data_IF_420946780213
#
_entry.id   IF_420946780213
#
_cell.length_a   1.000
_cell.length_b   1.000
_cell.length_c   1.000
_cell.angle_alpha   90.00
_cell.angle_beta   90.00
_cell.angle_gamma   90.00
#
_symmetry.space_group_name_H-M   'P 1'
#
loop_
_entity.id
_entity.type
_entity.pdbx_description
1 polymer ?
#
# COMPACT_ATOMS: atom_id res chain seq x y z
N UNK A 1 84.49 -12.37 -9.47
CA UNK A 1 83.35 -13.46 -9.06
C UNK A 1 82.40 -12.28 -8.50
N UNK A 2 81.21 -12.22 -8.47
CA UNK A 2 79.72 -11.79 -8.36
C UNK A 2 79.52 -11.67 -7.07
N UNK A 3 78.98 -10.76 -6.22
CA UNK A 3 78.05 -10.97 -5.07
C UNK A 3 77.32 -9.19 -5.05
N UNK A 4 76.61 -9.06 -5.46
CA UNK A 4 75.39 -8.53 -4.98
C UNK A 4 74.95 -7.63 -4.24
N UNK A 5 74.79 -6.09 -4.91
CA UNK A 5 74.40 -5.16 -3.86
C UNK A 5 72.96 -4.92 -3.10
N UNK A 6 72.68 -5.05 -1.48
CA UNK A 6 71.35 -4.17 -1.24
C UNK A 6 70.75 -3.62 -1.51
N UNK A 7 69.97 -3.34 -2.30
CA UNK A 7 68.87 -2.62 -2.43
C UNK A 7 67.72 -1.79 -1.19
N UNK A 8 68.67 -0.60 -0.35
CA UNK A 8 67.90 -0.25 0.40
C UNK A 8 66.60 0.53 0.14
N UNK A 9 65.23 -0.64 0.30
CA UNK A 9 64.31 0.19 -0.31
C UNK A 9 63.16 1.43 1.14
N UNK A 10 63.72 2.40 0.69
CA UNK A 10 62.88 3.56 1.34
C UNK A 10 61.66 2.88 1.84
N UNK A 11 60.81 3.67 2.26
CA UNK A 11 59.15 3.29 3.13
C UNK A 11 58.80 4.05 1.87
N UNK A 12 57.72 4.06 1.02
CA UNK A 12 56.92 4.16 -0.06
C UNK A 12 55.69 5.12 0.99
N UNK A 13 55.75 6.16 0.90
CA UNK A 13 54.11 7.48 1.19
C UNK A 13 53.69 7.34 -0.15
N UNK A 14 52.63 6.03 -0.53
CA UNK A 14 51.04 6.33 -1.61
C UNK A 14 50.21 6.75 -0.61
N UNK A 15 49.95 7.73 -1.16
CA UNK A 15 48.63 9.15 -1.06
C UNK A 15 47.49 8.08 -0.94
N UNK A 16 46.88 8.55 0.33
CA UNK A 16 45.43 8.09 0.52
C UNK A 16 44.59 9.00 -0.62
N UNK A 17 44.22 8.19 -1.83
CA UNK A 17 43.02 9.28 -2.65
C UNK A 17 41.91 8.91 -2.25
N UNK A 18 41.36 10.33 -1.84
CA UNK A 18 40.31 10.52 -1.13
C UNK A 18 38.87 9.28 -1.76
N UNK A 19 38.42 8.58 -0.97
CA UNK A 19 37.14 7.73 -0.77
C UNK A 19 35.94 8.88 0.19
N UNK A 20 36.38 9.93 0.21
CA UNK A 20 35.01 11.06 0.79
C UNK A 20 34.45 11.78 -0.12
N UNK A 21 34.12 10.99 -1.49
CA UNK A 21 33.25 12.01 -2.36
C UNK A 21 31.90 11.22 -2.49
N UNK A 22 31.99 9.63 -2.01
CA UNK A 22 30.39 9.33 -2.76
C UNK A 22 29.51 8.64 -1.53
N UNK A 23 29.92 9.07 -0.46
CA UNK A 23 28.73 8.88 0.62
C UNK A 23 27.67 10.32 0.98
N UNK A 24 27.87 11.49 0.40
CA UNK A 24 27.73 12.61 0.54
C UNK A 24 26.66 13.30 -0.34
N UNK A 25 25.98 12.06 -1.10
CA UNK A 25 25.34 13.03 -2.55
C UNK A 25 23.64 12.00 -2.35
N UNK A 26 23.75 11.21 -1.31
CA UNK A 26 22.27 10.97 -0.76
C UNK A 26 21.56 12.08 -0.36
N UNK A 27 21.58 13.07 -1.40
CA UNK A 27 20.64 14.24 -1.06
C UNK A 27 19.03 13.79 -1.20
N UNK A 28 18.15 13.98 -0.06
CA UNK A 28 17.22 14.14 0.00
C UNK A 28 16.05 14.26 -1.28
N UNK A 29 15.74 13.21 -1.94
CA UNK A 29 14.95 13.55 -2.72
C UNK A 29 13.40 12.82 -2.47
N UNK A 30 12.76 14.06 -2.41
CA UNK A 30 11.52 13.71 -1.92
C UNK A 30 10.57 12.53 -2.42
N UNK A 31 10.25 11.68 -1.69
CA UNK A 31 9.89 10.61 -1.64
C UNK A 31 8.32 10.44 -2.50
N UNK A 32 8.27 10.38 -3.74
CA UNK A 32 7.34 10.54 -5.00
C UNK A 32 6.53 8.79 -4.42
N UNK A 33 5.18 9.07 -4.52
CA UNK A 33 4.41 8.14 -4.34
C UNK A 33 4.69 7.45 -5.81
N UNK A 34 4.20 6.08 -6.04
CA UNK A 34 4.05 5.13 -7.01
C UNK A 34 2.43 5.61 -7.91
N UNK A 35 2.57 5.80 -8.97
CA UNK A 35 1.06 6.31 -9.14
C UNK A 35 0.61 5.27 -10.00
N UNK A 36 -0.28 4.50 -9.47
CA UNK A 36 -0.73 3.21 -10.61
C UNK A 36 -2.23 3.66 -11.33
N UNK A 37 -2.63 2.82 -12.41
CA UNK A 37 -3.51 2.53 -12.29
C UNK A 37 -4.01 0.84 -12.30
N UNK A 38 -4.81 0.68 -12.48
CA UNK A 38 -5.39 -1.22 -12.80
C UNK A 38 -6.29 -1.25 -13.85
N UNK A 39 -5.80 -2.55 -14.90
CA UNK A 39 -6.59 -3.01 -15.77
C UNK A 39 -6.63 -4.36 -15.80
N UNK A 40 -8.21 -5.03 -15.77
CA UNK A 40 -8.55 -6.19 -16.21
C UNK A 40 -9.74 -6.75 -16.12
N UNK A 41 -9.95 -7.77 -15.92
CA UNK A 41 -11.08 -8.65 -15.04
C UNK A 41 -11.65 -8.46 -14.37
N UNK A 42 -12.58 -8.99 -13.78
CA UNK A 42 -13.48 -9.15 -12.67
C UNK A 42 -12.68 -9.49 -11.63
N UNK A 43 -11.27 -9.47 -11.13
CA UNK A 43 -10.34 -9.59 -10.14
C UNK A 43 -9.87 -8.25 -9.70
N UNK A 44 -9.61 -7.45 -10.75
CA UNK A 44 -9.26 -6.01 -10.81
C UNK A 44 -9.90 -4.93 -9.90
N UNK A 45 -11.62 -5.29 -10.43
CA UNK A 45 -12.27 -4.02 -10.09
C UNK A 45 -12.31 -3.10 -9.34
N UNK A 46 -13.07 -1.82 -9.02
CA UNK A 46 -13.40 -0.56 -8.45
C UNK A 46 -13.45 -1.17 -7.12
N UNK A 47 -12.73 -0.11 -5.51
CA UNK A 47 -13.04 0.10 -4.92
C UNK A 47 -14.40 -0.16 -4.01
N UNK A 48 -15.42 0.55 -4.33
CA UNK A 48 -16.30 0.83 -3.97
C UNK A 48 -17.31 0.58 -5.29
N UNK A 49 -18.35 -0.13 -4.72
CA UNK A 49 -19.92 -0.23 -4.90
C UNK A 49 -21.02 0.62 -4.84
N UNK A 50 -21.41 1.95 -5.27
CA UNK A 50 -21.81 2.84 -5.32
C UNK A 50 -23.23 2.17 -5.48
N UNK A 51 -24.18 1.36 -4.26
CA UNK A 51 -25.30 0.90 -4.30
C UNK A 51 -25.77 2.37 -4.10
N UNK A 52 -27.06 2.40 -4.42
CA UNK A 52 -27.86 4.02 -4.17
C UNK A 52 -29.46 3.16 -4.03
N UNK A 53 -29.20 3.05 -2.46
CA UNK A 53 -30.33 2.71 -1.59
C UNK A 53 -30.74 3.37 -1.47
N UNK A 54 -32.72 4.00 -1.52
CA UNK A 54 -33.22 5.45 -0.71
C UNK A 54 -32.63 6.64 -0.63
N UNK A 55 -31.46 6.67 -1.56
CA UNK A 55 -31.01 8.28 -1.99
C UNK A 55 -29.42 8.41 -1.30
N UNK A 56 -29.31 7.60 -0.46
CA UNK A 56 -27.53 7.19 0.45
C UNK A 56 -26.79 6.73 -0.59
N UNK A 57 -25.53 6.94 -0.69
CA UNK A 57 -24.68 6.38 -1.65
C UNK A 57 -23.76 5.53 -0.21
N UNK A 58 -24.36 4.15 -0.29
CA UNK A 58 -23.46 3.20 0.46
C UNK A 58 -22.41 3.23 -0.16
N UNK A 59 -21.21 3.71 0.20
CA UNK A 59 -19.93 2.44 -0.06
C UNK A 59 -19.37 1.39 0.48
N UNK A 60 -19.77 0.32 0.31
CA UNK A 60 -19.86 -1.04 0.44
C UNK A 60 -18.08 -1.07 0.10
N UNK A 61 -17.12 -1.62 0.95
CA UNK A 61 -15.78 -2.24 0.68
C UNK A 61 -15.72 -3.66 0.03
N UNK A 62 -15.55 -3.82 -0.98
CA UNK A 62 -15.05 -5.68 -1.53
C UNK A 62 -14.21 -6.22 -1.08
N UNK A 63 -14.14 -6.79 -0.09
CA UNK A 63 -12.84 -7.59 0.45
C UNK A 63 -12.35 -8.87 -0.64
N UNK A 64 -13.30 -8.94 -1.42
CA UNK A 64 -12.78 -9.92 -2.59
C UNK A 64 -11.73 -9.35 -3.75
N UNK A 65 -11.84 -7.99 -3.74
CA UNK A 65 -10.66 -7.26 -4.66
C UNK A 65 -9.31 -6.81 -4.38
N UNK A 66 -8.45 -7.66 -4.72
CA UNK A 66 -7.39 -7.12 -4.31
C UNK A 66 -6.56 -5.79 -4.39
N UNK A 67 -7.58 -4.96 -5.35
CA UNK A 67 -6.82 -3.85 -5.49
C UNK A 67 -7.30 -3.27 -4.45
N UNK A 68 -8.28 -3.25 -3.69
CA UNK A 68 -8.58 -2.90 -2.04
C UNK A 68 -7.82 -2.85 -1.13
N UNK A 69 -7.03 -4.38 -1.26
CA UNK A 69 -6.35 -5.00 -0.08
C UNK A 69 -5.18 -4.26 -0.08
N UNK A 70 -4.47 -3.90 -1.64
CA UNK A 70 -3.04 -3.42 -2.24
C UNK A 70 -3.19 -2.09 -1.87
N UNK A 71 -4.22 -0.94 -1.74
CA UNK A 71 -4.35 0.25 -1.39
C UNK A 71 -3.90 0.35 0.53
N UNK A 72 -4.31 -0.84 0.81
CA UNK A 72 -4.33 -0.68 2.04
C UNK A 72 -3.04 -0.75 2.62
N UNK A 73 -2.53 -2.09 1.78
CA UNK A 73 -0.82 -2.62 2.67
C UNK A 73 -0.15 -2.00 2.01
N UNK A 74 0.05 -1.59 0.60
CA UNK A 74 1.40 -0.57 -0.14
C UNK A 74 0.68 0.96 -0.38
N UNK A 75 0.38 1.68 1.21
CA UNK A 75 0.44 3.30 0.87
C UNK A 75 0.85 3.99 0.04
N UNK A 76 2.30 3.63 -0.48
CA UNK A 76 3.35 4.08 -1.10
C UNK A 76 2.64 3.82 -2.71
N UNK A 77 1.90 3.12 -3.02
CA UNK A 77 0.64 3.12 -4.20
C UNK A 77 -0.18 3.87 -4.26
N UNK A 78 -0.51 4.72 -5.47
CA UNK A 78 -1.40 5.54 -5.37
C UNK A 78 -2.45 5.38 -6.65
N UNK A 79 -2.97 4.36 -6.22
CA UNK A 79 -4.11 3.36 -6.92
C UNK A 79 -5.69 4.07 -6.63
N UNK A 80 -6.26 5.55 -7.78
CA UNK A 80 -7.25 5.78 -7.23
C UNK A 80 -8.56 4.89 -7.67
N UNK A 81 -9.72 4.69 -7.18
CA UNK A 81 -10.90 4.38 -8.13
C UNK A 81 -11.14 4.56 -9.60
N UNK A 82 -10.96 6.06 -9.75
CA UNK A 82 -11.29 6.50 -10.69
C UNK A 82 -9.78 5.95 -11.78
N UNK A 83 -9.06 5.43 -11.80
CA UNK A 83 -7.96 4.65 -12.01
C UNK A 83 -8.10 3.16 -12.08
N UNK A 84 -9.32 2.77 -11.74
CA UNK A 84 -9.52 0.75 -11.96
C UNK A 84 -10.51 1.01 -13.08
N UNK A 85 -10.48 -0.18 -14.08
CA UNK A 85 -10.67 0.25 -15.38
C UNK A 85 -11.25 -1.33 -15.17
N UNK A 86 -12.30 -1.95 -14.81
CA UNK A 86 -12.86 -3.33 -14.91
C UNK A 86 -13.50 -3.49 -16.37
N UNK A 87 -13.06 -4.82 -16.86
CA UNK A 87 -13.72 -5.38 -18.09
C UNK A 87 -14.11 -6.72 -17.71
N UNK A 88 -15.47 -6.91 -17.19
CA UNK A 88 -16.11 -8.04 -17.06
C UNK A 88 -16.13 -8.96 -17.99
N UNK A 89 -15.89 -10.23 -17.60
CA UNK A 89 -15.61 -11.52 -19.01
C UNK A 89 -14.66 -11.06 -19.74
N UNK A 90 -13.62 -10.30 -19.75
CA UNK A 90 -13.44 -10.03 -21.07
C UNK A 90 -12.02 -11.08 -20.84
N UNK A 91 -11.61 -11.76 -22.20
CA UNK A 91 -10.51 -12.15 -22.49
C UNK A 91 -9.04 -11.29 -22.89
N UNK A 92 -7.80 -11.85 -23.02
CA UNK A 92 -6.63 -10.94 -23.18
C UNK A 92 -6.72 -10.23 -24.34
N UNK A 93 -7.95 -10.77 -25.64
CA UNK A 93 -7.84 -9.73 -26.41
C UNK A 93 -9.24 -8.10 -25.79
N UNK A 94 -10.13 -8.80 -25.04
CA UNK A 94 -10.99 -7.78 -25.07
C UNK A 94 -9.96 -6.58 -23.76
N UNK A 95 -9.19 -6.86 -23.14
CA UNK A 95 -8.62 -6.28 -22.47
C UNK A 95 -7.07 -5.70 -23.10
N UNK A 96 -6.77 -5.99 -24.43
CA UNK A 96 -6.12 -5.20 -24.96
C UNK A 96 -6.84 -4.42 -25.71
N UNK A 97 -8.11 -4.19 -26.51
CA UNK A 97 -9.18 -3.21 -26.93
C UNK A 97 -9.28 -2.60 -25.86
N UNK A 98 -9.95 -2.70 -24.49
CA UNK A 98 -10.09 -1.78 -23.73
C UNK A 98 -9.43 -0.92 -22.99
N UNK A 99 -7.75 -0.83 -23.81
CA UNK A 99 -6.71 0.05 -22.92
C UNK A 99 -6.74 1.30 -23.53
N UNK A 100 -7.31 1.83 -24.06
CA UNK A 100 -7.70 3.43 -24.60
C UNK A 100 -7.96 4.34 -23.10
N UNK A 101 -8.73 4.33 -22.42
CA UNK A 101 -8.78 4.87 -21.60
C UNK A 101 -7.82 4.83 -20.36
N UNK A 102 -6.80 4.24 -20.56
CA UNK A 102 -5.90 4.06 -19.45
C UNK A 102 -4.72 4.53 -20.00
N UNK A 103 -4.58 4.61 -21.74
CA UNK A 103 -3.63 5.51 -22.24
C UNK A 103 -3.61 6.69 -22.44
N UNK A 104 -5.04 7.49 -22.14
CA UNK A 104 -5.18 8.98 -21.86
C UNK A 104 -5.07 8.82 -20.69
N UNK A 105 -4.19 8.42 -19.71
CA UNK A 105 -3.42 8.80 -18.51
C UNK A 105 -1.73 9.25 -18.58
N UNK A 106 -1.46 9.13 -19.30
CA UNK A 106 0.14 9.03 -20.08
C UNK A 106 0.49 10.82 -18.98
N UNK A 107 1.45 10.57 -18.41
CA UNK A 107 2.03 11.48 -17.57
C UNK A 107 1.49 11.67 -16.16
N UNK A 108 0.20 11.01 -16.04
CA UNK A 108 -0.51 10.86 -14.73
C UNK A 108 -0.21 9.83 -13.74
N UNK A 109 0.31 8.71 -14.55
CA UNK A 109 0.99 7.77 -13.93
C UNK A 109 2.16 7.06 -14.01
N UNK A 110 2.47 6.03 -13.30
CA UNK A 110 4.01 5.69 -13.56
C UNK A 110 3.90 4.18 -13.91
N UNK A 111 2.70 3.21 -13.77
CA UNK A 111 2.63 1.99 -14.03
C UNK A 111 1.22 1.26 -14.28
N UNK A 112 0.73 0.56 -14.93
CA UNK A 112 -0.46 -0.31 -14.99
C UNK A 112 -0.52 -1.55 -14.50
N UNK A 113 -1.19 -1.66 -13.45
CA UNK A 113 -1.16 -3.20 -13.06
C UNK A 113 -2.20 -4.27 -14.37
N UNK A 114 -1.74 -4.97 -14.66
CA UNK A 114 -2.45 -5.98 -15.43
C UNK A 114 -2.83 -7.30 -14.97
N UNK A 115 -4.30 -7.26 -14.98
CA UNK A 115 -4.63 -9.01 -14.40
C UNK A 115 -5.62 -9.09 -15.50
N UNK A 116 -5.14 -10.42 -16.44
CA UNK A 116 -5.90 -10.92 -17.82
C UNK A 116 -5.62 -12.33 -17.54
N UNK A 117 -6.57 -13.07 -18.33
CA UNK A 117 -6.32 -14.09 -19.34
C UNK A 117 -7.03 -15.41 -17.95
N UNK A 118 -7.69 -14.97 -17.22
CA UNK A 118 -8.27 -16.02 -16.49
C UNK A 118 -9.75 -16.77 -17.51
N UNK A 119 -10.48 -14.86 -18.22
CA UNK A 119 -11.27 -15.86 -19.08
C UNK A 119 -11.01 -16.50 -20.46
N UNK A 120 -10.28 -16.27 -20.75
CA UNK A 120 -9.41 -17.50 -21.83
C UNK A 120 -9.41 -18.73 -21.37
N UNK A 121 -9.45 -19.28 -20.10
CA UNK A 121 -9.05 -20.31 -19.48
C UNK A 121 -10.58 -20.63 -19.85
N UNK A 122 -11.53 -20.29 -19.18
CA UNK A 122 -12.89 -20.61 -18.91
C UNK A 122 -13.31 -20.46 -20.45
N UNK A 123 -12.48 -19.77 -21.31
CA UNK A 123 -13.55 -19.92 -22.98
C UNK A 123 -12.47 -21.04 -23.49
N UNK A 124 -11.66 -21.35 -23.62
CA UNK A 124 -11.04 -22.57 -23.62
C UNK A 124 -11.83 -23.71 -23.24
N UNK A 125 -12.29 -24.04 -22.04
CA UNK A 125 -13.43 -25.16 -21.61
C UNK A 125 -14.75 -25.32 -22.79
N UNK A 126 -15.08 -24.03 -23.19
CA UNK A 126 -16.14 -23.95 -24.11
C UNK A 126 -16.38 -23.74 -25.86
N UNK A 127 -14.70 -23.34 -25.82
CA UNK A 127 -14.22 -23.78 -27.60
C UNK A 127 -14.16 -22.30 -28.15
N UNK A 128 -14.12 -21.27 -27.31
CA UNK A 128 -14.12 -19.72 -27.62
C UNK A 128 -13.21 -19.00 -27.40
N UNK A 129 -12.37 -19.38 -26.74
CA UNK A 129 -11.23 -18.66 -26.74
C UNK A 129 -10.36 -18.10 -27.47
N UNK A 130 -9.54 -17.49 -27.78
CA UNK A 130 -8.88 -16.68 -28.84
C UNK A 130 -7.85 -17.75 -28.69
N UNK A 131 -6.96 -18.17 -29.79
CA UNK A 131 -5.55 -18.92 -30.30
C UNK A 131 -4.43 -18.61 -29.60
N UNK A 132 -3.95 -19.30 -28.65
CA UNK A 132 -2.49 -18.93 -28.19
C UNK A 132 -2.13 -17.97 -28.07
N UNK A 133 -1.39 -18.05 -29.72
CA UNK A 133 -0.82 -16.87 -30.52
C UNK A 133 -1.01 -15.52 -30.42
N UNK A 134 -2.72 -15.54 -30.58
CA UNK A 134 -3.50 -14.15 -30.48
C UNK A 134 -3.54 -13.68 -29.18
N UNK A 135 -3.40 -14.50 -28.32
CA UNK A 135 -3.53 -14.02 -26.62
C UNK A 135 -2.13 -13.71 -25.98
N UNK A 136 -1.08 -14.18 -26.91
CA UNK A 136 0.53 -13.79 -26.90
C UNK A 136 0.57 -12.40 -27.52
N UNK A 137 0.03 -12.17 -28.32
CA UNK A 137 -0.11 -11.09 -29.44
C UNK A 137 -0.48 -9.86 -28.77
N UNK A 138 -1.67 -9.91 -27.71
CA UNK A 138 -2.54 -9.26 -27.12
C UNK A 138 -1.79 -8.78 -25.87
N UNK A 139 -1.22 -9.83 -24.72
CA UNK A 139 -0.41 -8.86 -24.27
C UNK A 139 0.86 -8.44 -24.44
N UNK A 140 1.26 -8.21 -25.73
CA UNK A 140 2.79 -8.03 -26.62
C UNK A 140 2.40 -6.35 -26.19
N UNK A 141 1.19 -6.33 -27.10
CA UNK A 141 0.57 -4.97 -27.87
C UNK A 141 -0.03 -4.33 -26.06
N UNK A 142 -0.33 -5.01 -25.20
CA UNK A 142 -0.51 -4.17 -24.39
C UNK A 142 0.88 -3.27 -23.83
N UNK A 143 1.83 -4.35 -23.47
CA UNK A 143 2.97 -4.04 -23.10
C UNK A 143 3.51 -2.82 -23.56
N UNK A 144 3.62 -3.09 -24.94
CA UNK A 144 3.93 -2.14 -25.90
C UNK A 144 3.72 -0.57 -26.20
N UNK A 145 2.41 -0.61 -26.58
CA UNK A 145 1.00 0.59 -26.17
C UNK A 145 1.92 1.20 -24.98
N UNK A 146 1.95 0.41 -23.75
CA UNK A 146 2.04 1.23 -22.85
C UNK A 146 3.27 1.87 -22.52
N UNK A 147 4.67 1.01 -22.39
CA UNK A 147 5.72 1.70 -22.82
C UNK A 147 6.49 2.53 -23.53
N UNK A 148 5.68 2.69 -25.36
CA UNK A 148 5.45 3.79 -25.77
C UNK A 148 5.18 5.30 -25.21
N UNK A 149 4.16 4.93 -24.14
CA UNK A 149 3.66 6.03 -23.34
C UNK A 149 4.27 6.35 -21.97
N UNK A 150 6.16 5.60 -21.92
CA UNK A 150 6.50 5.80 -21.01
C UNK A 150 5.99 5.69 -19.17
N UNK A 151 4.65 4.62 -19.68
CA UNK A 151 3.86 3.96 -18.48
C UNK A 151 4.47 2.00 -18.31
N UNK A 152 5.24 1.86 -17.23
CA UNK A 152 5.76 0.49 -16.96
C UNK A 152 4.18 -0.72 -17.07
N UNK A 153 4.36 -1.65 -17.53
CA UNK A 153 2.89 -2.18 -17.52
C UNK A 153 3.87 -3.40 -16.47
N UNK A 154 2.84 -3.67 -15.75
CA UNK A 154 2.85 -4.67 -14.20
C UNK A 154 1.68 -5.86 -14.21
N UNK A 155 1.93 -7.13 -15.33
CA UNK A 155 1.51 -8.09 -14.99
C UNK A 155 1.70 -8.84 -13.81
N UNK A 156 0.37 -9.45 -13.56
CA UNK A 156 -0.22 -10.11 -12.61
C UNK A 156 -1.11 -11.42 -13.22
N UNK A 157 -0.16 -12.64 -12.62
CA UNK A 157 -0.43 -14.03 -13.33
C UNK A 157 -2.04 -13.93 -12.58
N UNK A 158 -2.92 -13.92 -12.88
CA UNK A 158 -4.40 -14.70 -12.49
C UNK A 158 -4.20 -15.79 -11.57
N UNK A 159 -5.26 -15.20 -10.57
CA UNK A 159 -5.45 -16.12 -9.37
C UNK A 159 -5.96 -18.26 -9.73
N UNK A 160 -5.24 -19.11 -9.25
CA UNK A 160 -5.95 -20.09 -9.78
C UNK A 160 -6.97 -20.39 -9.10
N UNK A 161 -8.05 -20.87 -9.83
CA UNK A 161 -9.19 -21.43 -9.08
C UNK A 161 -9.71 -22.76 -9.38
N UNK A 162 -10.61 -23.40 -8.84
CA UNK A 162 -11.07 -24.52 -8.94
C UNK A 162 -11.08 -25.29 -10.13
N UNK A 163 -11.32 -24.54 -11.12
CA UNK A 163 -11.52 -25.30 -12.92
C UNK A 163 -10.09 -25.69 -13.21
N UNK A 164 -9.11 -25.15 -12.36
CA UNK A 164 -7.78 -25.84 -12.79
C UNK A 164 -7.69 -27.32 -12.64
N UNK A 165 -8.55 -28.33 -12.12
CA UNK A 165 -8.58 -28.90 -11.96
C UNK A 165 -8.99 -30.26 -13.16
N UNK A 166 -9.65 -29.14 -13.91
CA UNK A 166 -10.00 -29.69 -16.07
C UNK A 166 -8.57 -28.95 -16.29
N UNK A 167 -8.24 -30.31 -17.13
CA UNK A 167 -7.03 -30.37 -17.88
C UNK A 167 -7.18 -29.26 -18.92
N UNK A 168 -8.08 -28.98 -19.72
CA UNK A 168 -8.22 -27.45 -20.59
C UNK A 168 -8.26 -26.07 -19.90
N UNK A 169 -8.42 -26.10 -18.97
CA UNK A 169 -7.81 -24.68 -18.15
C UNK A 169 -6.65 -24.73 -18.04
N UNK A 170 -6.10 -26.07 -17.03
CA UNK A 170 -4.88 -25.86 -16.55
C UNK A 170 -3.88 -25.50 -17.81
N UNK A 171 -3.76 -26.52 -18.46
CA UNK A 171 -3.11 -25.85 -20.03
C UNK A 171 -3.06 -24.59 -20.35
N UNK A 172 -4.32 -24.17 -20.95
CA UNK A 172 -4.19 -22.64 -20.86
C UNK A 172 -3.67 -22.11 -19.98
N UNK A 173 -3.99 -21.74 -18.69
CA UNK A 173 -3.52 -21.37 -17.79
C UNK A 173 -1.68 -21.39 -17.32
N UNK A 174 -0.88 -22.52 -17.81
CA UNK A 174 0.20 -22.70 -18.00
C UNK A 174 0.58 -21.75 -18.62
N UNK A 175 0.23 -21.98 -19.95
CA UNK A 175 0.79 -21.59 -21.43
C UNK A 175 0.57 -19.81 -20.89
N UNK A 176 -0.40 -19.45 -20.43
CA UNK A 176 -0.99 -17.44 -20.25
C UNK A 176 0.92 -17.22 -19.35
N UNK A 177 0.51 -17.91 -17.91
CA UNK A 177 1.78 -17.69 -17.29
C UNK A 177 3.28 -17.66 -17.65
N UNK A 178 3.43 -18.68 -18.30
CA UNK A 178 4.78 -18.70 -19.17
C UNK A 178 5.18 -18.04 -20.37
N UNK A 179 4.11 -17.57 -21.19
CA UNK A 179 3.93 -16.29 -21.86
C UNK A 179 4.30 -14.83 -21.00
N UNK A 180 3.53 -14.34 -19.85
CA UNK A 180 3.73 -12.91 -19.23
C UNK A 180 4.91 -13.66 -18.45
N UNK A 181 5.31 -14.53 -17.98
CA UNK A 181 7.21 -14.53 -17.59
C UNK A 181 7.80 -14.11 -18.28
N UNK A 182 7.96 -14.95 -19.62
CA UNK A 182 8.95 -14.57 -21.30
C UNK A 182 8.65 -13.39 -21.25
N UNK A 183 7.64 -12.68 -21.39
CA UNK A 183 7.72 -11.05 -21.52
C UNK A 183 8.30 -10.01 -20.75
N UNK A 184 8.17 -10.61 -19.61
CA UNK A 184 8.58 -10.01 -18.32
C UNK A 184 10.41 -10.06 -18.29
N UNK A 185 10.95 -11.50 -18.92
CA UNK A 185 12.35 -11.44 -18.95
C UNK A 185 13.14 -10.75 -20.10
N UNK A 186 12.23 -10.76 -21.40
CA UNK A 186 12.19 -10.06 -22.12
C UNK A 186 13.11 -8.74 -22.66
N UNK A 187 11.91 -8.00 -21.48
CA UNK A 187 12.11 -6.71 -21.29
C UNK A 187 12.30 -6.35 -19.92
N UNK A 188 13.39 -5.67 -19.30
CA UNK A 188 13.01 -5.54 -17.62
C UNK A 188 12.53 -4.26 -17.47
N UNK A 189 11.32 -3.65 -18.37
CA UNK A 189 10.90 -2.36 -18.00
C UNK A 189 9.53 -3.31 -17.59
N UNK A 190 9.06 -4.51 -18.03
CA UNK A 190 8.06 -4.92 -17.94
C UNK A 190 7.85 -5.82 -16.08
N UNK A 191 6.70 -5.23 -15.34
CA UNK A 191 6.85 -5.99 -14.24
C UNK A 191 6.16 -7.20 -13.99
N UNK A 192 6.31 -8.33 -13.08
CA UNK A 192 5.70 -9.41 -13.06
C UNK A 192 5.72 -9.44 -11.74
N UNK A 193 3.92 -10.00 -11.60
CA UNK A 193 3.65 -11.03 -9.82
C UNK A 193 3.18 -12.06 -10.48
N UNK A 194 3.72 -12.88 -10.13
CA UNK A 194 3.84 -14.10 -10.31
C UNK A 194 3.19 -14.82 -8.75
N UNK A 195 1.91 -15.17 -8.77
CA UNK A 195 1.31 -15.16 -7.68
C UNK A 195 0.95 -16.58 -7.31
N UNK A 196 1.17 -17.53 -8.54
CA UNK A 196 0.72 -19.03 -8.71
C UNK A 196 1.35 -19.06 -7.58
N UNK A 197 2.79 -19.26 -6.65
CA UNK A 197 3.67 -20.13 -6.06
C UNK A 197 3.00 -19.56 -4.25
N UNK A 198 2.13 -18.52 -4.46
CA UNK A 198 1.51 -18.17 -3.38
C UNK A 198 0.51 -18.49 -2.95
N UNK A 199 -0.53 -19.03 -3.65
CA UNK A 199 -2.02 -19.36 -3.62
C UNK A 199 -2.05 -20.85 -4.10
N UNK A 200 -1.18 -21.86 -3.91
CA UNK A 200 -1.22 -23.05 -4.00
C UNK A 200 0.03 -23.79 -3.14
N UNK A 201 -0.72 -24.66 -2.13
CA UNK A 201 -0.48 -25.25 -1.38
C UNK A 201 0.53 -26.42 -2.19
N UNK A 202 1.68 -26.90 -0.59
CA UNK A 202 2.64 -27.87 -0.99
C UNK A 202 2.21 -29.40 -0.80
N UNK A 203 1.14 -29.66 -1.08
CA UNK A 203 0.56 -31.01 -1.28
C UNK A 203 0.84 -31.46 -2.74
N UNK A 204 1.37 -32.17 -3.01
CA UNK A 204 2.14 -33.08 -3.50
C UNK A 204 1.24 -33.61 -4.59
N UNK A 205 1.80 -33.45 -5.74
CA UNK A 205 1.57 -34.43 -7.21
C UNK A 205 0.37 -33.83 -7.65
N UNK A 206 -0.46 -33.29 -7.11
CA UNK A 206 -1.37 -32.18 -8.07
C UNK A 206 -2.08 -31.22 -7.35
N UNK A 207 -2.02 -29.91 -8.51
CA UNK A 207 -2.19 -28.81 -8.31
C UNK A 207 -3.88 -28.53 -8.02
N UNK A 208 -4.13 -28.60 -6.58
CA UNK A 208 -5.55 -28.41 -6.37
C UNK A 208 -5.36 -26.90 -5.60
N UNK A 209 -6.00 -25.83 -5.92
CA UNK A 209 -5.82 -24.64 -5.25
C UNK A 209 -6.96 -25.01 -3.71
N UNK A 210 -6.15 -24.18 -3.11
CA UNK A 210 -6.53 -24.39 -1.66
C UNK A 210 -8.12 -24.08 -1.34
N UNK A 211 -9.22 -24.86 -1.56
CA UNK A 211 -10.52 -24.16 -1.61
C UNK A 211 -10.92 -23.46 -0.45
N UNK A 212 -10.03 -24.06 0.82
CA UNK A 212 -10.41 -22.85 1.98
C UNK A 212 -9.87 -21.51 1.89
N UNK A 213 -8.72 -20.80 1.10
CA UNK A 213 -8.21 -19.76 1.06
C UNK A 213 -8.11 -18.84 -0.35
N UNK A 214 -8.19 -19.41 -1.49
CA UNK A 214 -8.26 -18.74 -2.67
C UNK A 214 -9.27 -17.99 -3.34
N UNK A 215 -9.97 -19.01 -3.88
CA UNK A 215 -11.70 -18.52 -4.92
C UNK A 215 -12.81 -18.76 -4.28
N UNK A 216 -13.47 -18.31 -3.71
CA UNK A 216 -15.01 -18.40 -3.44
C UNK A 216 -16.00 -19.22 -4.27
N UNK A 217 -15.70 -18.63 -6.08
CA UNK A 217 -16.88 -20.11 -6.09
C UNK A 217 -16.24 -20.42 -7.68
N UNK A 218 -16.91 -21.55 -8.66
CA UNK A 218 -16.36 -21.71 -9.24
C UNK A 218 -16.19 -20.45 -11.12
N UNK A 219 -16.65 -19.56 -10.62
CA UNK A 219 -15.78 -18.65 -11.66
C UNK A 219 -14.52 -18.00 -11.49
N UNK A 220 -14.04 -18.51 -10.42
CA UNK A 220 -12.77 -18.10 -9.99
C UNK A 220 -12.69 -16.60 -9.22
N UNK A 221 -13.88 -16.00 -8.15
CA UNK A 221 -13.73 -14.75 -7.46
C UNK A 221 -12.66 -15.06 -6.78
N UNK A 222 -12.08 -14.26 -5.85
CA UNK A 222 -11.42 -14.42 -5.23
C UNK A 222 -12.23 -14.52 -3.30
N UNK A 223 -11.73 -15.02 -2.86
CA UNK A 223 -12.42 -15.01 -1.42
C UNK A 223 -11.66 -13.57 -0.91
N UNK A 224 -11.90 -13.37 0.24
CA UNK A 224 -11.62 -12.11 1.20
C UNK A 224 -9.88 -12.76 1.74
N UNK A 225 -9.49 -13.76 2.21
CA UNK A 225 -8.42 -14.33 2.45
C UNK A 225 -7.55 -14.20 0.86
N UNK A 226 -8.02 -14.51 -0.20
CA UNK A 226 -7.35 -15.05 -0.85
C UNK A 226 -6.78 -13.46 -2.06
N UNK A 227 -8.11 -12.52 -1.81
CA UNK A 227 -7.85 -11.31 -2.40
C UNK A 227 -6.81 -10.79 -1.21
N UNK A 228 -6.72 -10.49 0.15
CA UNK A 228 -5.85 -10.71 0.61
C UNK A 228 -4.18 -10.91 0.41
N UNK A 229 -3.82 -12.32 0.29
CA UNK A 229 -2.84 -12.93 0.21
C UNK A 229 -2.18 -12.11 -1.06
N UNK A 230 -3.24 -12.46 -2.14
CA UNK A 230 -2.67 -11.60 -3.50
C UNK A 230 -2.09 -9.99 -3.40
N UNK A 231 -2.62 -9.44 -2.68
CA UNK A 231 -2.11 -8.12 -2.52
C UNK A 231 -1.12 -8.48 -1.98
N UNK A 232 -0.62 -9.00 -0.43
CA UNK A 232 0.58 -9.10 0.23
C UNK A 232 1.42 -9.85 -0.86
N UNK A 233 1.34 -10.20 -1.62
CA UNK A 233 2.25 -11.12 -2.63
C UNK A 233 2.54 -9.83 -3.78
N UNK A 234 1.78 -9.04 -3.73
CA UNK A 234 2.04 -7.74 -5.20
C UNK A 234 2.51 -6.44 -4.49
N UNK A 235 2.23 -6.23 -2.82
CA UNK A 235 3.17 -5.06 -2.19
C UNK A 235 4.94 -5.59 -2.06
N UNK A 236 4.99 -7.08 -2.15
CA UNK A 236 5.80 -7.80 -1.80
C UNK A 236 7.36 -7.48 -3.20
N UNK A 237 6.33 -7.66 -4.22
CA UNK A 237 6.62 -8.11 -5.21
C UNK A 237 6.80 -6.37 -5.45
N UNK A 238 5.80 -5.35 -6.10
CA UNK A 238 6.34 -4.18 -6.15
C UNK A 238 7.50 -3.37 -5.86
N UNK A 239 7.32 -3.61 -4.32
CA UNK A 239 8.52 -3.50 -3.14
C UNK A 239 10.08 -3.75 -4.21
N UNK A 240 9.89 -5.29 -4.09
CA UNK A 240 11.20 -5.63 -5.05
C UNK A 240 11.66 -5.03 -5.80
N UNK A 241 10.60 -4.56 -7.40
CA UNK A 241 10.70 -3.90 -8.33
C UNK A 241 11.02 -2.53 -8.17
N UNK A 242 10.84 -1.78 -7.22
CA UNK A 242 10.95 -0.52 -6.95
C UNK A 242 12.06 0.07 -7.54
N UNK A 243 13.39 -0.22 -7.65
CA UNK A 243 14.47 0.39 -7.51
C UNK A 243 15.23 0.41 -9.11
N UNK A 244 14.16 -0.95 -10.03
CA UNK A 244 14.32 -1.13 -11.13
C UNK A 244 13.62 -0.43 -12.03
N UNK A 245 12.48 -0.15 -11.68
CA UNK A 245 10.86 0.30 -12.80
C UNK A 245 10.87 1.82 -12.68
N UNK A 246 11.31 2.02 -11.11
CA UNK A 246 10.80 3.05 -10.34
C UNK A 246 12.03 4.20 -10.03
N UNK A 247 13.32 4.46 -10.46
CA UNK A 247 14.31 4.85 -10.12
C UNK A 247 14.17 6.52 -9.73
N UNK A 248 14.58 6.72 -8.63
CA UNK A 248 14.37 8.04 -8.13
C UNK A 248 13.05 8.19 -7.07
N UNK A 249 12.83 6.77 -6.65
CA UNK A 249 11.65 6.98 -6.09
C UNK A 249 11.68 6.15 -4.89
N UNK A 250 12.43 6.48 -3.57
CA UNK A 250 12.49 5.86 -2.36
C UNK A 250 11.32 5.07 -1.52
N UNK A 251 11.17 4.32 -1.47
CA UNK A 251 10.35 3.35 -0.68
C UNK A 251 10.88 4.04 0.77
N UNK A 252 9.56 4.35 1.67
CA UNK A 252 9.49 4.85 3.10
C UNK A 252 10.90 4.46 3.93
N UNK A 253 12.31 5.12 3.85
CA UNK A 253 12.61 5.07 5.20
C UNK A 253 12.20 6.68 6.38
N UNK A 254 12.73 6.44 7.71
CA UNK A 254 12.16 7.56 8.65
C UNK A 254 12.30 9.28 8.24
N UNK A 255 10.92 9.17 8.48
CA UNK A 255 10.83 11.28 8.30
C UNK A 255 11.27 12.10 9.13
N UNK A 256 12.20 13.20 8.40
CA UNK A 256 12.98 14.23 9.54
C UNK A 256 11.48 14.69 10.54
N UNK A 257 12.01 14.83 12.26
CA UNK A 257 12.38 15.35 13.10
C UNK A 257 12.46 16.86 12.90
N UNK A 258 10.94 17.86 13.11
CA UNK A 258 10.75 18.76 13.74
C UNK A 258 8.97 19.35 13.79
N UNK A 259 8.59 20.16 14.63
CA UNK A 259 7.35 20.07 14.81
C UNK A 259 7.11 22.00 14.41
N UNK A 260 6.41 22.51 13.69
CA UNK A 260 5.35 23.89 13.64
C UNK A 260 4.12 23.33 12.98
N UNK A 261 2.95 24.20 13.35
CA UNK A 261 1.61 24.18 12.76
C UNK A 261 1.15 23.09 12.43
N UNK A 262 0.52 22.54 12.93
CA UNK A 262 -0.73 21.23 13.39
C UNK A 262 -1.75 22.46 12.73
N UNK A 263 -2.19 21.42 11.06
CA UNK A 263 -3.92 22.19 10.66
C UNK A 263 -4.90 21.05 11.10
N UNK A 264 -4.78 19.96 11.84
CA UNK A 264 -5.52 19.50 12.70
C UNK A 264 -5.74 20.44 14.06
N UNK A 265 -6.90 20.23 14.78
CA UNK A 265 -7.36 20.44 16.11
C UNK A 265 -6.75 20.24 17.57
N UNK A 266 -6.76 18.47 17.23
CA UNK A 266 -6.70 17.56 18.51
C UNK A 266 -5.38 17.24 17.89
N UNK A 267 -4.25 17.27 17.98
CA UNK A 267 -2.97 16.68 17.62
C UNK A 267 -2.93 15.45 18.11
N UNK A 268 -2.95 15.99 19.37
CA UNK A 268 -2.50 14.92 20.59
C UNK A 268 -3.61 13.91 21.37
N UNK A 269 -4.42 13.67 20.55
CA UNK A 269 -5.57 12.82 20.50
C UNK A 269 -5.99 13.32 22.40
N UNK A 270 -6.31 14.23 23.13
CA UNK A 270 -6.97 14.62 24.38
C UNK A 270 -8.42 14.46 24.06
N UNK A 271 -9.34 14.25 25.53
CA UNK A 271 -10.72 14.03 25.17
C UNK A 271 -10.81 12.88 25.98
N UNK A 272 -12.49 12.67 25.33
CA UNK A 272 -12.82 11.80 25.69
C UNK A 272 -14.42 11.61 25.04
N UNK A 273 -14.95 12.66 24.67
CA UNK A 273 -15.70 13.16 23.99
C UNK A 273 -16.44 12.44 22.29
N UNK A 274 -15.30 12.03 21.72
CA UNK A 274 -15.10 11.43 19.93
C UNK A 274 -16.40 10.28 20.14
N UNK A 275 -16.59 10.52 18.98
CA UNK A 275 -17.40 9.27 18.53
C UNK A 275 -17.09 7.54 18.13
N UNK A 276 -17.86 6.63 19.09
CA UNK A 276 -17.72 5.23 18.54
C UNK A 276 -18.80 5.30 17.85
N UNK A 277 -18.38 4.19 16.39
CA UNK A 277 -18.95 3.29 15.78
C UNK A 277 -19.07 2.31 15.21
N UNK A 278 -19.79 1.24 15.44
CA UNK A 278 -19.95 -0.12 14.64
C UNK A 278 -19.89 -0.95 16.41
N UNK A 279 -20.34 -2.67 15.48
CA UNK A 279 -20.26 -3.76 16.68
C UNK A 279 -18.98 -3.48 16.98
N UNK A 280 -19.15 -4.33 18.85
CA UNK A 280 -17.97 -5.00 19.48
C UNK A 280 -17.28 -3.56 19.79
N UNK A 281 -17.73 -2.40 19.51
CA UNK A 281 -16.67 -1.19 19.87
C UNK A 281 -17.03 -0.62 20.86
N UNK A 282 -16.16 -0.12 22.23
CA UNK A 282 -16.72 0.26 23.69
C UNK A 282 -15.60 0.97 23.71
N UNK A 283 -16.00 1.75 25.05
CA UNK A 283 -15.11 2.85 25.28
C UNK A 283 -14.99 4.04 25.37
N UNK A 284 -13.60 4.95 25.65
CA UNK A 284 -13.52 6.27 25.04
C UNK A 284 -13.02 6.68 23.78
N UNK A 285 -13.48 7.78 23.39
CA UNK A 285 -12.51 8.41 21.66
C UNK A 285 -12.33 9.82 22.03
N UNK A 286 -11.11 9.92 21.65
CA UNK A 286 -10.60 11.26 21.50
C UNK A 286 -11.00 12.91 21.01
N UNK A 287 -11.34 13.66 21.53
CA UNK A 287 -12.88 14.59 21.35
C UNK A 287 -11.94 14.85 19.51
N UNK A 288 -13.44 15.23 18.68
CA UNK A 288 -13.11 15.25 17.47
C UNK A 288 -12.32 14.58 16.62
N UNK A 289 -12.61 13.44 16.82
CA UNK A 289 -12.07 12.04 16.39
C UNK A 289 -13.26 10.99 16.11
N UNK A 290 -13.43 10.26 15.22
CA UNK A 290 -14.48 9.20 14.90
C UNK A 290 -13.80 8.14 14.77
N UNK A 291 -13.64 6.92 16.37
CA UNK A 291 -13.35 5.57 16.19
C UNK A 291 -14.61 4.69 15.44
N UNK A 292 -14.21 4.10 14.05
CA UNK A 292 -15.08 3.47 13.47
C UNK A 292 -14.45 2.10 13.34
N UNK A 293 -15.29 0.91 13.51
CA UNK A 293 -15.07 -0.47 13.44
C UNK A 293 -16.23 -1.07 12.22
N UNK A 294 -15.61 -2.20 11.21
CA UNK A 294 -16.28 -2.81 10.28
C UNK A 294 -15.85 -4.22 10.32
N UNK A 295 -16.57 -5.15 10.42
CA UNK A 295 -16.35 -6.86 10.18
C UNK A 295 -15.69 -7.02 11.37
N UNK A 296 -16.39 -6.53 12.49
CA UNK A 296 -15.52 -7.11 13.54
C UNK A 296 -16.01 -8.27 14.90
N UNK A 297 -16.98 -9.08 13.63
CA UNK A 297 -17.73 -10.67 14.82
C UNK A 297 -16.84 -10.79 15.18
N UNK A 298 -17.24 -11.34 16.50
CA UNK A 298 -16.18 -12.35 17.43
C UNK A 298 -15.37 -11.45 17.78
N UNK A 299 -14.48 -10.40 17.88
CA UNK A 299 -13.95 -9.20 18.31
C UNK A 299 -14.34 -8.44 18.72
N UNK A 300 -13.79 -7.96 19.86
CA UNK A 300 -13.58 -6.78 21.13
C UNK A 300 -12.47 -5.71 20.60
N UNK A 301 -13.35 -4.46 20.41
CA UNK A 301 -12.76 -3.34 20.08
C UNK A 301 -12.41 -2.13 21.78
N UNK A 302 -11.48 -2.61 22.23
CA UNK A 302 -11.65 -1.59 23.39
C UNK A 302 -11.11 -0.15 23.80
N UNK A 303 -11.58 1.07 23.41
CA UNK A 303 -10.72 2.10 23.53
C UNK A 303 -10.74 3.07 24.23
N UNK A 304 -9.36 3.41 25.07
CA UNK A 304 -8.88 4.01 26.24
C UNK A 304 -8.54 5.56 26.17
N UNK A 305 -8.94 6.24 27.26
CA UNK A 305 -7.83 7.82 26.71
C UNK A 305 -6.51 7.50 27.79
N UNK A 306 -5.84 7.98 27.36
CA UNK A 306 -4.51 7.77 27.68
C UNK A 306 -3.33 6.86 27.35
N UNK A 307 -2.04 7.26 26.71
CA UNK A 307 -1.14 5.92 26.59
C UNK A 307 -0.62 5.54 28.55
N UNK A 308 -0.71 6.39 29.28
CA UNK A 308 0.59 5.76 30.68
C UNK A 308 0.06 6.71 31.12
N UNK A 309 -0.15 6.58 32.92
CA UNK A 309 -0.63 7.42 33.86
C UNK A 309 0.76 8.77 33.58
N UNK A 310 1.37 8.52 32.88
CA UNK A 310 2.89 9.26 32.98
C UNK A 310 2.84 10.35 31.89
N UNK A 311 1.45 9.91 30.89
CA UNK A 311 1.48 10.69 29.37
C UNK A 311 -0.44 10.52 29.55
N UNK A 312 -0.74 11.54 30.24
CA UNK A 312 -2.83 11.20 29.92
C UNK A 312 -3.35 11.37 28.43
N UNK A 313 -2.31 11.73 27.35
CA UNK A 313 -3.14 12.54 26.10
C UNK A 313 -2.74 11.08 25.08
N UNK A 314 -3.52 10.98 24.21
CA UNK A 314 -3.51 9.78 23.56
C UNK A 314 -4.27 8.97 23.37
N UNK A 315 -4.72 7.97 22.31
CA UNK A 315 -5.11 7.09 22.39
C UNK A 315 -4.81 5.43 21.97
N UNK A 316 -5.50 4.70 23.48
CA UNK A 316 -5.31 3.39 23.62
C UNK A 316 -6.29 2.34 22.93
N UNK A 317 -5.73 1.65 21.58
CA UNK A 317 -7.11 0.50 21.51
C UNK A 317 -6.43 -0.71 21.91
N UNK A 318 -7.19 -1.65 22.57
CA UNK A 318 -6.97 -2.65 22.57
C UNK A 318 -7.98 -3.67 22.09
N UNK A 319 -7.56 -4.92 21.37
CA UNK A 319 -7.94 -5.72 20.50
C UNK A 319 -7.79 -7.41 21.28
N UNK A 320 -9.55 -7.87 21.02
CA UNK A 320 -9.71 -8.78 21.80
C UNK A 320 -10.34 -10.09 21.23
N UNK A 321 -9.92 -11.07 21.30
CA UNK A 321 -11.25 -12.05 20.71
C UNK A 321 -10.66 -13.10 19.40
N UNK A 322 -11.53 -13.69 19.14
CA UNK A 322 -11.63 -14.81 18.03
C UNK A 322 -12.19 -13.99 16.56
N UNK A 323 -11.86 -13.93 15.46
CA UNK A 323 -12.71 -13.29 14.32
C UNK A 323 -13.61 -14.12 13.67
N UNK A 324 -14.60 -14.02 13.87
CA UNK A 324 -15.39 -14.64 12.96
C UNK A 324 -16.25 -14.24 11.80
N UNK A 325 -15.28 -13.33 11.39
CA UNK A 325 -15.51 -12.13 10.35
C UNK A 325 -14.66 -12.58 9.12
N UNK A 326 -14.62 -12.64 7.76
CA UNK A 326 -13.96 -13.09 6.49
C UNK A 326 -13.18 -11.98 6.49
N UNK A 327 -13.29 -10.49 7.31
CA UNK A 327 -12.07 -9.55 7.17
C UNK A 327 -12.55 -8.18 8.53
N UNK A 328 -11.73 -7.59 8.51
CA UNK A 328 -11.98 -6.47 10.03
C UNK A 328 -11.05 -5.48 9.36
N UNK A 329 -11.92 -4.03 9.91
CA UNK A 329 -11.10 -2.87 9.65
C UNK A 329 -11.39 -1.76 10.95
N UNK A 330 -10.25 -1.43 11.64
CA UNK A 330 -10.54 0.13 12.59
C UNK A 330 -10.43 0.87 12.18
N UNK A 331 -10.87 2.58 12.19
CA UNK A 331 -10.55 3.22 11.66
C UNK A 331 -10.51 4.71 12.92
N UNK A 332 -9.64 4.79 12.96
CA UNK A 332 -9.75 6.16 13.82
C UNK A 332 -9.22 7.52 13.28
N UNK A 333 -10.38 8.46 12.86
CA UNK A 333 -10.49 9.39 11.96
C UNK A 333 -11.06 10.94 12.42
N UNK A 334 -10.10 11.69 11.89
CA UNK A 334 -10.78 13.34 12.05
C UNK A 334 -10.61 13.50 10.32
N UNK A 335 -12.03 14.69 10.56
CA UNK A 335 -12.41 15.74 9.46
C UNK A 335 -11.51 16.78 9.63
N UNK A 336 -11.20 17.92 8.64
CA UNK A 336 -11.04 19.16 8.83
C UNK A 336 -11.29 19.87 7.54
N UNK A 337 -12.77 20.80 8.01
CA UNK A 337 -13.47 21.38 7.09
C UNK A 337 -13.32 22.83 7.09
N UNK A 338 -14.05 23.81 6.76
CA UNK A 338 -14.05 25.39 6.84
C UNK A 338 -12.83 26.34 7.02
N UNK A 339 -12.85 27.04 8.15
CA UNK A 339 -11.65 28.08 8.38
C UNK A 339 -10.56 27.58 8.31
N UNK A 340 -10.15 26.24 8.05
CA UNK A 340 -8.77 25.42 8.61
C UNK A 340 -8.15 25.17 6.95
N UNK A 341 -9.00 25.26 5.98
CA UNK A 341 -8.81 24.50 4.79
C UNK A 341 -8.38 25.80 4.33
N UNK A 342 -9.72 27.22 4.54
CA UNK A 342 -9.24 28.53 3.97
C UNK A 342 -8.02 29.28 3.96
N UNK A 343 -7.39 28.70 5.28
CA UNK A 343 -6.03 29.12 5.05
C UNK A 343 -4.75 28.38 3.57
N UNK A 344 -5.09 27.70 3.44
CA UNK A 344 -4.75 26.75 2.36
C UNK A 344 -4.62 27.89 0.73
N UNK A 345 -3.14 27.84 0.47
CA UNK A 345 -2.72 28.44 -0.93
C UNK A 345 -2.51 27.45 -2.00
N UNK A 346 -2.82 27.72 -3.19
CA UNK A 346 -2.44 26.88 -4.20
C UNK A 346 -0.50 27.15 -3.94
N UNK A 347 0.29 25.82 -3.75
CA UNK A 347 1.12 25.84 -3.76
C UNK A 347 1.60 25.33 -2.42
N UNK A 348 0.78 25.19 -1.55
CA UNK A 348 1.05 24.72 0.06
C UNK A 348 1.30 23.53 -0.23
N UNK A 349 2.14 23.02 0.88
CA UNK A 349 2.67 21.39 0.78
C UNK A 349 2.06 21.02 2.42
N UNK A 350 1.08 19.97 2.23
CA UNK A 350 0.83 19.35 2.88
C UNK A 350 0.85 17.69 3.23
N UNK A 351 1.36 17.42 4.25
CA UNK A 351 1.61 16.51 5.64
C UNK A 351 1.36 15.93 6.34
N UNK A 352 1.31 14.39 6.73
CA UNK A 352 0.92 13.94 8.14
C UNK A 352 1.80 13.25 8.77
N UNK A 353 1.91 12.92 10.12
CA UNK A 353 2.37 11.87 11.51
C UNK A 353 1.55 11.30 11.96
N UNK A 354 1.49 10.12 12.55
CA UNK A 354 1.01 9.69 13.42
C UNK A 354 2.45 8.70 14.13
N UNK A 355 2.18 9.29 15.57
CA UNK A 355 3.38 8.26 16.49
C UNK A 355 2.41 7.02 17.23
N UNK A 356 2.53 6.12 17.23
CA UNK A 356 2.26 4.80 17.20
C UNK A 356 3.26 4.06 18.22
N UNK A 357 2.40 3.15 19.07
CA UNK A 357 3.38 1.47 19.60
C UNK A 357 2.29 0.65 19.31
N UNK A 358 2.62 -0.53 18.53
CA UNK A 358 1.62 -1.63 18.51
C UNK A 358 2.83 -2.64 19.98
N UNK A 359 2.05 -2.97 21.02
CA UNK A 359 2.61 -3.70 22.24
C UNK A 359 2.35 -5.19 22.30
N UNK A 360 3.18 -5.87 22.16
CA UNK A 360 3.24 -7.42 22.40
C UNK A 360 2.37 -7.80 23.60
N UNK A 361 1.47 -8.71 23.27
CA UNK A 361 1.34 -9.94 22.15
C UNK A 361 0.61 -9.19 21.27
N UNK A 362 1.14 -8.89 19.67
CA UNK A 362 0.48 -8.68 18.18
C UNK A 362 0.01 -10.22 17.56
N UNK A 363 -1.46 -10.88 17.66
CA UNK A 363 -1.58 -11.76 16.68
C UNK A 363 -2.87 -10.82 15.85
N UNK A 364 -3.33 -11.43 15.01
CA UNK A 364 -4.54 -11.35 13.77
C UNK A 364 -4.43 -9.91 13.65
N UNK A 365 -3.38 -9.13 13.87
CA UNK A 365 -3.41 -7.11 13.31
C UNK A 365 -2.59 -7.86 11.32
N UNK A 366 -2.68 -7.14 10.73
CA UNK A 366 -2.65 -7.09 9.49
C UNK A 366 -1.33 -5.73 8.66
N UNK A 367 -2.45 -5.35 9.54
CA UNK A 367 -1.38 -3.61 9.30
C UNK A 367 -2.04 -2.38 9.90
N UNK A 368 -0.90 -1.13 10.25
CA UNK A 368 -1.39 -0.40 10.35
C UNK A 368 -0.54 1.04 9.43
N UNK A 369 -1.71 1.67 9.04
CA UNK A 369 -1.66 3.09 8.06
C UNK A 369 -2.23 4.26 8.53
N UNK A 370 -1.60 5.13 8.17
CA UNK A 370 -2.04 6.52 8.53
C UNK A 370 -2.33 7.31 6.66
N UNK A 371 -3.32 7.30 6.74
CA UNK A 371 -4.40 8.33 5.63
C UNK A 371 -4.65 9.48 5.26
N UNK A 372 -4.18 10.04 4.21
CA UNK A 372 -4.43 11.53 4.34
C UNK A 372 -5.39 11.77 3.11
N UNK A 373 -6.98 12.23 2.94
CA UNK A 373 -7.66 12.41 1.82
C UNK A 373 -7.84 13.55 2.14
N UNK A 374 -6.90 14.12 1.10
CA UNK A 374 -7.87 15.48 0.57
C UNK A 374 -8.74 15.76 -0.43
N UNK A 375 -9.84 16.22 -0.57
CA UNK A 375 -11.49 16.32 -1.49
C UNK A 375 -11.45 17.86 -2.06
N UNK A 376 -11.26 17.89 -3.25
CA UNK A 376 -11.14 19.35 -4.02
C UNK A 376 -12.66 19.82 -4.54
N UNK A 377 -12.84 21.03 -4.51
CA UNK A 377 -13.85 21.26 -5.01
C UNK A 377 -14.50 20.63 -6.47
N UNK A 378 -13.66 20.09 -7.10
CA UNK A 378 -14.24 19.56 -8.35
C UNK A 378 -14.87 18.02 -7.95
N UNK A 379 -14.66 17.68 -6.74
CA UNK A 379 -14.88 16.44 -6.11
C UNK A 379 -14.01 15.38 -6.53
N UNK A 380 -12.42 15.48 -6.81
CA UNK A 380 -11.42 14.94 -7.31
C UNK A 380 -11.55 14.22 -5.83
N UNK A 381 -10.82 12.95 -5.14
CA UNK A 381 -10.26 12.67 -4.12
C UNK A 381 -9.08 12.07 -4.18
N UNK A 382 -7.67 12.16 -3.13
CA UNK A 382 -7.04 11.51 -3.37
C UNK A 382 -6.40 10.69 -2.18
N UNK A 383 -5.86 9.54 -2.30
CA UNK A 383 -4.75 9.33 -0.81
C UNK A 383 -3.75 9.57 -0.84
N UNK A 384 -3.31 9.49 0.08
CA UNK A 384 -1.46 9.55 0.31
C UNK A 384 -1.56 8.79 1.48
N UNK A 385 -0.55 8.02 1.73
CA UNK A 385 -0.60 7.34 3.16
C UNK A 385 0.90 6.68 3.50
N UNK A 386 1.43 6.69 5.04
CA UNK A 386 2.21 6.00 5.64
C UNK A 386 1.56 4.84 6.12
N UNK A 387 2.85 3.57 6.44
CA UNK A 387 2.25 2.14 6.71
C UNK A 387 3.00 1.49 7.17
N UNK A 388 3.07 1.09 8.53
CA UNK A 388 3.62 0.04 9.03
C UNK A 388 2.83 -2.02 9.24
N UNK A 389 3.97 -2.10 8.49
CA UNK A 389 3.58 -3.82 8.53
C UNK A 389 5.29 -4.16 9.05
N UNK A 390 5.41 -5.01 10.09
CA UNK A 390 6.34 -5.49 10.32
C UNK A 390 6.80 -6.43 9.48
N UNK A 391 8.38 -6.99 10.03
CA UNK A 391 9.09 -8.16 8.51
C UNK A 391 8.42 -9.15 8.22
N UNK A 392 8.41 -9.37 7.28
CA UNK A 392 7.56 -10.54 6.52
C UNK A 392 5.99 -10.13 6.01
N UNK A 393 5.87 -8.98 6.33
CA UNK A 393 4.39 -8.42 6.05
C UNK A 393 3.51 -8.46 7.53
N UNK A 394 3.92 -8.82 8.58
CA UNK A 394 2.73 -8.61 9.61
C UNK A 394 3.53 -8.11 10.83
N UNK A 395 2.89 -7.05 11.22
CA UNK A 395 3.07 -6.03 12.23
C UNK A 395 3.78 -7.00 13.42
N UNK A 396 4.89 -6.68 13.79
CA UNK A 396 4.93 -6.91 15.43
C UNK A 396 5.08 -5.85 16.16
N UNK A 397 5.70 -6.29 17.67
CA UNK A 397 5.89 -5.57 18.64
C UNK A 397 6.43 -4.07 18.18
N UNK A 398 5.83 -2.69 18.27
CA UNK A 398 6.96 -1.67 17.71
C UNK A 398 6.61 -0.43 17.82
N UNK A 399 7.83 1.02 18.09
CA UNK A 399 7.16 2.04 18.08
C UNK A 399 7.57 2.59 17.32
N UNK A 400 7.29 3.07 16.29
CA UNK A 400 7.59 4.41 15.36
C UNK A 400 6.82 5.35 15.18
N UNK A 401 7.03 6.40 13.89
CA UNK A 401 6.20 7.30 13.36
C UNK A 401 5.52 6.80 11.85
N UNK A 402 4.33 6.44 11.94
CA UNK A 402 3.96 6.91 10.34
C UNK A 402 3.99 8.11 9.84
N UNK A 403 4.93 8.41 8.60
CA UNK A 403 4.33 9.75 8.01
C UNK A 403 3.98 9.32 6.44
N UNK A 404 2.69 10.46 6.13
CA UNK A 404 2.55 10.49 4.82
C UNK A 404 3.15 11.16 3.99
N UNK A 405 3.90 11.12 2.95
CA UNK A 405 4.24 11.85 1.81
C UNK A 405 4.06 13.21 1.48
N UNK A 406 4.44 14.25 1.37
CA UNK A 406 3.83 15.75 0.75
C UNK A 406 3.10 15.66 0.29
N UNK A 407 1.86 16.16 -0.09
CA UNK A 407 1.35 17.08 -1.29
C UNK A 407 1.24 18.34 -1.84
N UNK A 408 1.41 18.62 -2.50
CA UNK A 408 1.14 20.20 -3.21
C UNK A 408 -0.31 20.78 -2.85
N UNK A 409 -0.83 21.47 -2.53
CA UNK A 409 -2.26 21.73 -2.86
C UNK A 409 -2.24 22.29 -4.14
N UNK A 410 -2.87 21.83 -5.30
CA UNK A 410 -2.76 22.41 -6.65
C UNK A 410 -4.25 23.12 -6.95
N UNK A 411 -5.67 23.24 -6.08
CA UNK A 411 -6.53 23.87 -6.08
C UNK A 411 -7.38 23.67 -4.81
N UNK A 412 -8.15 24.73 -4.68
CA UNK A 412 -8.91 24.42 -3.30
C UNK A 412 -9.56 23.15 -3.04
N UNK A 413 -9.21 23.12 -1.42
CA UNK A 413 -9.98 21.95 -0.73
C UNK A 413 -10.91 22.08 -0.17
N UNK A 414 -12.39 21.34 0.03
CA UNK A 414 -13.32 21.35 0.69
C UNK A 414 -13.01 20.76 1.69
N UNK A 415 -12.70 19.40 1.61
CA UNK A 415 -12.28 18.49 2.98
C UNK A 415 -10.99 18.08 3.24
N UNK A 416 -10.73 17.92 4.83
CA UNK A 416 -9.10 17.01 4.49
C UNK A 416 -9.05 16.04 5.48
N UNK A 417 -9.27 14.88 5.36
CA UNK A 417 -9.46 13.40 6.34
C UNK A 417 -8.12 13.12 6.37
N UNK A 418 -7.98 12.96 8.14
CA UNK A 418 -7.04 11.67 8.12
C UNK A 418 -7.56 10.81 9.03
N UNK A 419 -6.49 9.51 8.76
CA UNK A 419 -7.23 8.27 9.27
C UNK A 419 -5.87 7.48 9.42
N UNK A 420 -6.22 6.92 11.00
CA UNK A 420 -5.20 5.67 11.41
C UNK A 420 -6.16 4.39 11.43
N UNK A 421 -5.53 3.71 10.35
CA UNK A 421 -6.53 2.23 9.92
C UNK A 421 -5.74 1.01 10.32
N UNK A 422 -6.13 0.27 10.97
CA UNK A 422 -5.71 -1.27 11.32
C UNK A 422 -6.39 -2.19 10.94
N UNK A 423 -5.75 -2.85 10.27
CA UNK A 423 -6.44 -3.87 9.28
C UNK A 423 -6.52 -5.55 10.26
N UNK A 424 -7.39 -6.00 10.65
CA UNK A 424 -7.10 -7.52 10.84
C UNK A 424 -7.24 -8.07 10.39
N UNK A 425 -6.26 -9.03 9.63
CA UNK A 425 -6.53 -10.36 8.76
C UNK A 425 -7.51 -10.74 8.52
N UNK A 426 -7.84 -11.15 7.60
CA UNK A 426 -9.32 -11.97 7.00
C UNK A 426 -9.03 -13.51 7.60
N UNK A 427 -9.96 -14.24 8.06
CA UNK A 427 -10.35 -15.53 7.94
C UNK A 427 -11.15 -15.95 9.38
N UNK A 428 -11.57 -16.62 9.35
CA UNK A 428 -12.78 -17.41 10.42
C UNK A 428 -11.58 -18.40 11.86
N UNK A 429 -11.95 -17.83 12.92
CA UNK A 429 -11.51 -17.84 13.69
C UNK A 429 -9.94 -17.82 14.40
N UNK A 430 -9.17 -16.68 13.56
CA UNK A 430 -7.98 -16.44 13.85
C UNK A 430 -7.91 -15.19 15.31
N UNK A 431 -7.41 -15.76 16.31
CA UNK A 431 -7.03 -14.56 17.43
C UNK A 431 -6.48 -13.36 17.02
N UNK A 432 -7.07 -12.63 17.63
CA UNK A 432 -6.42 -11.33 17.78
C UNK A 432 -6.54 -10.82 18.59
N UNK A 433 -5.42 -10.25 18.70
CA UNK A 433 -4.79 -9.80 19.90
C UNK A 433 -3.42 -8.60 20.39
N UNK A 434 -4.19 -7.45 20.99
CA UNK A 434 -2.69 -6.76 20.84
C UNK A 434 -3.10 -5.08 21.28
N UNK A 435 -2.34 -4.09 21.38
CA UNK A 435 -2.64 -2.85 22.15
C UNK A 435 -2.04 -1.95 21.08
N UNK A 436 -3.14 -0.96 20.46
CA UNK A 436 -2.59 -0.11 19.93
C UNK A 436 -1.82 1.20 20.41
N UNK A 437 -1.06 1.75 20.77
CA UNK A 437 -1.39 3.61 21.66
C UNK A 437 -0.53 4.38 20.21
N UNK A 438 -1.65 5.07 20.38
CA UNK A 438 -1.53 6.54 19.46
C UNK A 438 -1.22 7.57 20.43
N UNK A 439 0.33 8.13 20.27
CA UNK A 439 0.42 9.02 21.09
C UNK A 439 0.16 10.80 20.14
N UNK A 440 0.23 10.87 18.84
CA UNK A 440 -0.46 12.17 18.16
C UNK A 440 -0.49 11.26 16.73
N UNK A 441 -1.56 12.41 16.46
CA UNK A 441 -1.84 12.16 14.90
C UNK A 441 -1.90 13.66 14.34
N UNK A 442 -1.17 14.30 13.62
CA UNK A 442 -0.90 15.35 13.16
C UNK A 442 -0.66 15.67 11.42
N UNK A 443 -1.48 16.55 10.77
CA UNK A 443 -1.60 17.22 9.85
C UNK A 443 -0.97 18.59 10.09
N UNK A 444 0.57 19.11 8.93
CA UNK A 444 1.42 19.88 8.72
C UNK A 444 1.22 20.59 7.48
N UNK A 445 0.86 22.13 7.82
CA UNK A 445 0.92 22.47 6.72
C UNK A 445 2.60 22.89 5.98
N UNK A 446 3.00 23.28 5.25
CA UNK A 446 4.37 23.61 4.85
C UNK A 446 4.21 24.90 3.88
N UNK A 447 5.10 25.84 3.87
CA UNK A 447 5.21 26.97 2.59
C UNK A 447 6.28 26.44 1.21
N UNK A 448 5.95 26.47 0.05
CA UNK A 448 6.50 26.17 -0.82
C UNK A 448 8.10 26.77 -1.20
N UNK A 449 8.48 27.60 -0.39
CA UNK A 449 9.52 28.55 -0.09
C UNK A 449 10.48 27.99 1.22
N UNK A 450 10.03 26.89 1.80
CA UNK A 450 10.50 27.12 2.88
C UNK A 450 11.56 25.57 2.45
N UNK A 451 13.10 25.50 2.43
CA UNK A 451 13.48 24.40 2.55
C UNK A 451 13.05 23.61 3.97
N UNK A 452 13.32 22.04 4.31
CA UNK A 452 13.07 21.30 5.09
C UNK A 452 13.96 21.55 6.30
N UNK A 453 13.50 22.15 7.19
CA UNK A 453 14.41 22.57 8.12
C UNK A 453 15.14 21.01 8.88
N UNK A 454 16.64 21.20 8.65
CA UNK A 454 17.72 20.14 9.09
C UNK A 454 17.77 21.05 10.81
N UNK A 455 17.65 19.95 12.08
CA UNK A 455 17.75 20.33 13.66
C UNK A 455 19.76 20.15 13.06
N UNK A 456 20.16 21.30 13.08
CA UNK A 456 21.78 21.28 13.81
C UNK A 456 21.76 20.58 15.18
N UNK A 457 23.16 19.81 15.09
CA UNK A 457 23.25 18.97 16.21
C UNK A 457 23.55 19.86 17.19
N UNK A 458 22.68 20.12 18.76
CA UNK A 458 23.04 20.11 19.33
C UNK A 458 24.27 19.92 20.45
N UNK A 459 25.27 19.87 20.24
CA UNK A 459 26.96 19.48 20.91
C UNK A 459 26.08 20.03 22.11
N UNK A 460 26.33 18.73 23.29
CA UNK A 460 25.87 18.70 24.15
C UNK A 460 27.33 19.75 25.01
N UNK A 461 27.12 20.60 25.26
CA UNK A 461 28.43 21.30 26.11
C UNK A 461 28.28 20.82 27.45
N UNK A 462 29.23 19.76 27.42
CA UNK A 462 29.82 19.37 28.69
C UNK A 462 30.12 20.63 29.45
N UNK A 463 29.99 20.98 30.90
CA UNK A 463 30.72 21.72 31.49
C UNK A 463 31.88 21.43 31.57
N UNK A 464 32.68 22.30 31.49
CA UNK A 464 33.93 22.66 32.27
C UNK A 464 34.45 22.53 33.43
N UNK A 465 34.47 21.24 33.99
CA UNK A 465 35.50 21.54 35.65
C UNK A 465 37.08 21.34 35.62
N UNK A 466 37.44 22.48 36.12
CA UNK A 466 39.02 22.56 36.10
C UNK A 466 39.02 23.46 37.34
N UNK A 467 39.73 23.13 38.44
CA UNK A 467 41.06 23.53 38.83
C UNK A 467 42.26 22.18 37.95
#
# INVERSE_FOLDING_TARGET
MAAATPVVRKPRTVKAKASAGKARQAMSQPFLPVRLAALGDDQIGPAHVALKRDGVVERHFPPYRFTNWLRIMAPWVVLPETRVFELPGATSVGVAAGLDPVLALAGKIDAVLICAGLHDCFATMTGTAPPPAETAASFETVATKLLDRGMTPIFVVPPPCPQFANGLFADRYIAIAATLRRLARQDKRIGLIDVARVLVGERAHGQEPDPRFATGDMAGTLTPAGAFRLAQAAVKALAGMSPRLFPGKALPGTAPETPHDALNPNPTLAGTTGTLAGEGVSGVCADGFLLAAHGLSGLTLSAESGVSDARPAGQRLRFGGRSSSSWGLVKLSQSIDGAQLASLAPGDVIDAECAFALQAPVEGIASVSLQLTPVWQSGYCAHVSGHYSGDAGLPEAHAGVLSVPGFTVSAPLTKLGISLVVNIRPGADIPVSGLLDVRRIVIRKRLASQPPAFPEGRSADLPSTSP
#
